data_IF_478132126853
#
_entry.id   IF_478132126853
#
_cell.length_a   1.000
_cell.length_b   1.000
_cell.length_c   1.000
_cell.angle_alpha   90.00
_cell.angle_beta   90.00
_cell.angle_gamma   90.00
#
_symmetry.space_group_name_H-M   'P 1'
#
loop_
_entity.id
_entity.type
_entity.pdbx_description
1 polymer ?
#
# COMPACT_ATOMS: atom_id res chain seq x y z
N UNK A 1 -3.97 -38.12 -52.81
CA UNK A 1 -4.99 -36.76 -52.46
C UNK A 1 -4.65 -36.25 -50.75
N UNK A 2 -3.54 -35.54 -50.56
CA UNK A 2 -3.00 -34.63 -49.81
C UNK A 2 -3.93 -34.17 -49.00
N UNK A 3 -4.36 -34.31 -47.62
CA UNK A 3 -5.41 -33.61 -46.99
C UNK A 3 -4.71 -32.27 -46.16
N UNK A 4 -5.23 -30.81 -46.28
CA UNK A 4 -4.69 -29.94 -46.04
C UNK A 4 -3.98 -30.02 -44.69
N UNK A 5 -3.14 -29.21 -44.25
CA UNK A 5 -2.37 -29.45 -42.85
C UNK A 5 -2.85 -28.26 -42.06
N UNK A 6 -3.28 -28.29 -41.04
CA UNK A 6 -4.31 -27.57 -40.05
C UNK A 6 -3.55 -26.74 -39.76
N UNK A 7 -3.90 -25.21 -39.73
CA UNK A 7 -3.21 -23.80 -39.33
C UNK A 7 -3.20 -24.44 -37.72
N UNK A 8 -2.09 -24.23 -36.99
CA UNK A 8 -2.32 -23.77 -35.51
C UNK A 8 -3.60 -22.77 -35.07
N UNK A 9 -4.16 -22.99 -34.68
CA UNK A 9 -5.39 -22.81 -33.49
C UNK A 9 -4.85 -21.70 -32.74
N UNK A 10 -4.54 -20.36 -33.10
CA UNK A 10 -4.51 -19.18 -31.80
C UNK A 10 -5.34 -18.86 -31.20
N UNK A 11 -5.85 -19.73 -30.02
CA UNK A 11 -7.30 -18.99 -29.02
C UNK A 11 -6.39 -18.58 -28.07
N UNK A 12 -6.27 -17.32 -27.86
CA UNK A 12 -6.31 -16.41 -26.69
C UNK A 12 -6.75 -16.62 -25.88
N UNK A 13 -6.40 -17.55 -24.56
CA UNK A 13 -6.73 -17.72 -23.37
C UNK A 13 -6.44 -16.46 -22.52
N UNK A 14 -7.25 -16.44 -21.99
CA UNK A 14 -7.18 -14.75 -20.59
C UNK A 14 -6.32 -15.06 -19.39
N UNK A 15 -5.43 -14.02 -19.93
CA UNK A 15 -4.51 -14.27 -18.52
C UNK A 15 -5.06 -13.69 -17.30
N UNK A 16 -5.16 -14.63 -16.13
CA UNK A 16 -5.74 -14.32 -15.00
C UNK A 16 -4.70 -14.26 -13.91
N UNK A 17 -3.67 -14.39 -13.54
CA UNK A 17 -2.61 -13.80 -12.90
C UNK A 17 -1.25 -13.86 -13.30
N UNK A 18 -0.17 -13.09 -12.59
CA UNK A 18 0.95 -13.32 -13.36
C UNK A 18 1.60 -12.92 -12.24
N UNK A 19 2.96 -13.72 -12.02
CA UNK A 19 3.66 -13.95 -10.50
C UNK A 19 4.88 -13.62 -10.96
N UNK A 20 5.82 -12.87 -10.71
CA UNK A 20 7.21 -12.51 -10.25
C UNK A 20 8.09 -12.81 -9.45
N UNK A 21 8.91 -13.08 -9.92
CA UNK A 21 10.28 -14.22 -8.79
C UNK A 21 11.41 -13.45 -8.52
N UNK A 22 11.26 -11.81 -8.71
CA UNK A 22 11.86 -11.11 -7.73
C UNK A 22 13.77 -11.04 -8.60
N UNK A 23 13.68 -11.90 -9.87
CA UNK A 23 14.69 -11.70 -10.52
C UNK A 23 14.36 -10.88 -11.48
N UNK A 24 15.39 -9.97 -12.21
CA UNK A 24 14.80 -9.45 -13.30
C UNK A 24 14.13 -9.49 -14.99
N UNK A 25 14.43 -10.62 -15.18
CA UNK A 25 13.53 -11.44 -16.68
C UNK A 25 12.97 -12.53 -16.14
N UNK A 26 11.83 -12.84 -14.99
CA UNK A 26 11.28 -13.65 -14.70
C UNK A 26 10.12 -13.83 -14.24
N UNK A 27 9.09 -14.99 -14.80
CA UNK A 27 7.71 -14.55 -14.59
C UNK A 27 6.91 -15.55 -14.96
N UNK A 28 6.00 -15.98 -14.19
CA UNK A 28 4.80 -16.84 -14.24
C UNK A 28 3.49 -16.47 -14.55
N UNK A 29 3.06 -16.56 -16.17
CA UNK A 29 1.72 -16.45 -16.89
C UNK A 29 0.42 -17.64 -16.63
N UNK A 30 -0.80 -17.44 -15.58
CA UNK A 30 -1.61 -18.08 -15.46
C UNK A 30 -2.59 -17.96 -16.47
N UNK A 31 -3.33 -18.83 -17.23
CA UNK A 31 -4.17 -18.15 -18.35
C UNK A 31 -5.25 -19.42 -18.40
N UNK A 32 -6.43 -19.03 -18.14
CA UNK A 32 -7.66 -19.45 -18.07
C UNK A 32 -8.34 -20.26 -19.69
N UNK A 33 -8.67 -21.29 -20.35
CA UNK A 33 -9.24 -21.88 -20.63
C UNK A 33 -10.53 -22.42 -20.95
N UNK A 34 -11.74 -22.44 -21.55
CA UNK A 34 -12.50 -23.53 -21.55
C UNK A 34 -11.59 -24.76 -22.39
N UNK A 35 -11.86 -25.63 -21.83
CA UNK A 35 -11.99 -27.60 -22.70
C UNK A 35 -13.17 -28.07 -22.44
N UNK A 36 -13.79 -28.35 -23.27
CA UNK A 36 -15.44 -29.24 -22.93
C UNK A 36 -16.06 -29.00 -21.79
N UNK A 37 -16.28 -27.60 -21.75
CA UNK A 37 -17.08 -26.57 -21.20
C UNK A 37 -16.97 -26.69 -19.23
N UNK A 38 -15.26 -27.36 -18.99
CA UNK A 38 -14.92 -26.78 -17.95
C UNK A 38 -13.34 -25.78 -18.45
N UNK A 39 -13.57 -24.96 -16.81
CA UNK A 39 -12.50 -24.22 -16.84
C UNK A 39 -11.14 -24.96 -16.34
N UNK A 40 -9.81 -24.68 -17.29
CA UNK A 40 -8.80 -25.51 -16.85
C UNK A 40 -7.80 -24.19 -16.94
N UNK A 41 -6.85 -23.94 -15.99
CA UNK A 41 -5.66 -23.24 -15.81
C UNK A 41 -4.44 -23.73 -16.23
N UNK A 42 -4.18 -22.84 -17.24
CA UNK A 42 -2.30 -23.15 -17.60
C UNK A 42 -1.34 -22.19 -17.50
N UNK A 43 -0.42 -22.62 -16.83
CA UNK A 43 1.29 -21.90 -16.28
C UNK A 43 1.56 -22.02 -17.42
N UNK A 44 2.34 -20.60 -17.75
CA UNK A 44 3.89 -20.56 -18.55
C UNK A 44 4.56 -19.73 -17.46
N UNK A 45 5.35 -20.38 -17.47
CA UNK A 45 7.20 -19.47 -16.98
C UNK A 45 8.12 -19.26 -18.12
N UNK A 46 8.72 -18.03 -17.71
CA UNK A 46 9.34 -17.75 -19.02
C UNK A 46 10.33 -17.31 -17.84
N UNK A 47 11.92 -17.05 -18.39
CA UNK A 47 13.29 -17.12 -17.39
C UNK A 47 14.37 -16.74 -18.64
N UNK A 48 14.89 -15.78 -18.43
CA UNK A 48 16.05 -15.29 -18.83
C UNK A 48 17.46 -15.74 -17.88
N UNK A 49 18.22 -16.61 -18.71
CA UNK A 49 19.55 -17.66 -17.76
C UNK A 49 20.74 -16.63 -18.26
N UNK A 50 21.41 -16.48 -17.41
CA UNK A 50 23.17 -16.42 -18.11
C UNK A 50 23.81 -17.66 -18.29
N UNK A 51 24.33 -17.76 -19.32
CA UNK A 51 25.78 -18.80 -19.84
C UNK A 51 26.79 -18.69 -19.44
N UNK A 52 27.36 -17.74 -19.26
CA UNK A 52 28.79 -17.07 -19.44
C UNK A 52 28.47 -16.04 -20.49
N UNK A 53 28.95 -16.68 -22.11
CA UNK A 53 29.07 -15.65 -22.88
C UNK A 53 28.04 -16.13 -24.24
N UNK A 54 26.67 -16.71 -23.56
CA UNK A 54 25.29 -16.46 -24.00
C UNK A 54 24.13 -16.42 -23.33
N UNK A 55 22.59 -16.06 -23.29
CA UNK A 55 21.59 -16.00 -22.38
C UNK A 55 21.04 -16.67 -23.38
N UNK A 56 19.88 -17.39 -22.45
CA UNK A 56 18.82 -18.52 -22.71
C UNK A 56 17.66 -18.01 -22.14
N UNK A 57 16.77 -17.33 -22.97
CA UNK A 57 15.27 -17.71 -22.46
C UNK A 57 14.72 -18.94 -23.02
N UNK A 58 14.42 -19.20 -21.10
CA UNK A 58 13.99 -21.23 -20.91
C UNK A 58 12.32 -20.68 -20.90
N UNK A 59 11.11 -21.07 -21.40
CA UNK A 59 9.95 -20.96 -21.31
C UNK A 59 9.56 -22.58 -21.41
N UNK A 60 8.74 -22.79 -19.99
CA UNK A 60 7.95 -23.52 -19.41
C UNK A 60 6.68 -23.50 -19.56
N UNK A 61 5.57 -24.60 -20.22
CA UNK A 61 4.50 -24.26 -19.42
C UNK A 61 3.39 -25.83 -18.93
N UNK A 62 2.35 -25.54 -18.53
CA UNK A 62 1.95 -26.81 -17.74
C UNK A 62 0.28 -26.52 -17.50
N UNK A 63 -0.41 -27.86 -17.10
CA UNK A 63 -1.67 -27.34 -16.78
C UNK A 63 -1.53 -27.34 -14.88
N UNK A 64 -2.27 -26.73 -14.48
CA UNK A 64 -2.32 -26.53 -12.71
C UNK A 64 -2.66 -27.54 -12.38
N UNK A 65 -2.00 -28.06 -11.29
CA UNK A 65 -2.53 -29.81 -10.76
C UNK A 65 -1.77 -30.43 -11.74
N UNK A 66 -1.08 -30.88 -12.59
CA UNK A 66 -0.45 -31.94 -13.35
C UNK A 66 1.48 -31.54 -13.00
N UNK A 67 1.85 -32.71 -12.76
CA UNK A 67 3.28 -33.26 -12.65
C UNK A 67 3.95 -32.49 -13.88
N UNK A 68 3.62 -32.90 -15.13
CA UNK A 68 4.26 -32.71 -16.40
C UNK A 68 3.88 -30.80 -16.64
N UNK A 69 5.00 -30.55 -16.44
CA UNK A 69 5.38 -29.31 -17.43
C UNK A 69 6.10 -29.75 -18.95
N UNK A 70 6.07 -29.09 -19.98
CA UNK A 70 6.33 -28.81 -20.99
C UNK A 70 7.70 -27.74 -21.22
N UNK A 71 8.91 -28.35 -21.24
CA UNK A 71 10.23 -27.09 -21.54
C UNK A 71 9.98 -27.13 -23.16
N UNK A 72 9.50 -25.71 -23.49
CA UNK A 72 9.59 -24.97 -24.53
C UNK A 72 10.66 -24.79 -25.45
N UNK A 73 11.22 -25.22 -26.55
CA UNK A 73 12.45 -24.96 -26.93
C UNK A 73 13.64 -23.75 -26.89
N UNK A 74 14.26 -23.96 -25.85
CA UNK A 74 14.38 -22.43 -25.57
C UNK A 74 15.51 -22.32 -26.66
N UNK A 75 15.18 -20.34 -26.49
CA UNK A 75 15.85 -19.04 -27.23
C UNK A 75 17.22 -18.69 -26.69
N UNK A 76 17.86 -19.02 -27.56
CA UNK A 76 19.49 -18.78 -27.17
C UNK A 76 20.04 -17.71 -28.01
N UNK A 77 20.41 -16.59 -27.22
CA UNK A 77 20.93 -14.64 -27.52
C UNK A 77 22.18 -14.59 -27.51
N UNK A 78 22.94 -14.45 -28.48
CA UNK A 78 24.17 -13.90 -28.38
C UNK A 78 24.76 -12.70 -27.31
N UNK A 79 23.11 -11.34 -27.16
CA UNK A 79 23.52 -10.64 -25.96
C UNK A 79 22.14 -10.34 -25.19
N UNK A 80 22.22 -10.14 -23.91
CA UNK A 80 21.58 -9.72 -22.90
C UNK A 80 20.27 -9.00 -23.46
N UNK A 81 20.52 -7.91 -24.53
CA UNK A 81 19.55 -7.29 -25.37
C UNK A 81 18.96 -7.61 -25.80
N UNK A 82 19.23 -8.90 -26.49
CA UNK A 82 18.27 -9.78 -27.56
C UNK A 82 18.18 -10.85 -27.12
N UNK A 83 18.34 -11.58 -26.14
CA UNK A 83 17.64 -12.24 -25.06
C UNK A 83 16.25 -11.49 -24.45
N UNK A 84 16.37 -10.12 -23.85
CA UNK A 84 15.70 -8.97 -23.13
C UNK A 84 14.57 -8.89 -24.33
N UNK A 85 14.89 -8.90 -25.81
CA UNK A 85 14.19 -8.40 -26.67
C UNK A 85 13.06 -9.97 -27.24
N UNK A 86 13.31 -10.46 -27.32
CA UNK A 86 12.84 -12.01 -26.99
C UNK A 86 12.05 -12.54 -26.10
N UNK A 87 12.22 -11.58 -24.98
CA UNK A 87 11.27 -11.96 -23.69
C UNK A 87 10.60 -11.19 -23.42
N UNK A 88 10.47 -9.62 -24.25
CA UNK A 88 9.58 -8.82 -24.02
C UNK A 88 8.18 -8.50 -24.95
N UNK A 89 8.95 -9.35 -26.30
CA UNK A 89 7.86 -9.85 -27.27
C UNK A 89 7.22 -10.95 -27.08
N UNK A 90 7.72 -11.92 -26.47
CA UNK A 90 7.18 -13.40 -25.96
C UNK A 90 6.03 -12.97 -24.97
N UNK A 91 6.57 -12.13 -24.17
CA UNK A 91 5.42 -11.64 -22.56
C UNK A 91 4.49 -10.92 -23.81
N UNK A 92 4.63 -10.04 -24.34
CA UNK A 92 3.37 -9.34 -25.16
C UNK A 92 2.89 -10.26 -25.70
N UNK A 93 2.88 -10.99 -26.41
CA UNK A 93 2.36 -12.29 -27.18
C UNK A 93 1.39 -12.76 -26.68
N UNK A 94 1.62 -13.10 -25.27
CA UNK A 94 0.95 -14.12 -24.59
C UNK A 94 -0.07 -13.37 -23.58
N UNK A 95 0.04 -11.90 -23.09
CA UNK A 95 -0.37 -11.05 -22.44
C UNK A 95 -0.82 -9.80 -22.91
N UNK A 96 -0.70 -9.28 -24.29
CA UNK A 96 -1.11 -8.44 -24.85
C UNK A 96 -0.61 -6.99 -24.06
N UNK A 97 0.26 -6.93 -23.12
CA UNK A 97 0.84 -6.32 -22.31
C UNK A 97 2.45 -6.06 -22.59
N UNK A 98 3.03 -4.51 -22.23
CA UNK A 98 4.32 -4.43 -22.77
C UNK A 98 4.88 -4.93 -21.29
N UNK A 99 6.53 -5.56 -21.16
CA UNK A 99 7.29 -5.90 -20.00
C UNK A 99 8.06 -4.68 -19.24
N UNK A 100 8.29 -4.07 -20.44
CA UNK A 100 8.81 -2.69 -19.91
C UNK A 100 7.77 -1.24 -19.25
N UNK A 101 6.67 -1.83 -19.60
CA UNK A 101 5.48 -1.26 -18.43
C UNK A 101 5.31 -1.85 -16.99
N UNK A 102 6.45 -1.59 -16.02
CA UNK A 102 6.37 -2.15 -14.52
C UNK A 102 5.35 -1.61 -13.80
N UNK A 103 3.82 -0.54 -14.62
CA UNK A 103 2.83 -0.15 -14.00
C UNK A 103 2.20 -1.72 -13.48
N UNK A 104 2.31 -2.43 -14.47
CA UNK A 104 1.56 -4.24 -14.44
C UNK A 104 2.23 -4.47 -12.97
N UNK A 105 3.12 -4.50 -12.57
CA UNK A 105 3.66 -5.16 -11.29
C UNK A 105 3.32 -4.12 -10.14
N UNK A 106 3.24 -2.86 -10.34
CA UNK A 106 2.51 -2.30 -9.49
C UNK A 106 1.16 -2.23 -9.26
N UNK A 107 0.20 -2.83 -10.22
CA UNK A 107 -1.25 -3.51 -10.31
C UNK A 107 -1.02 -4.18 -9.82
N UNK A 108 -0.80 -5.78 -10.22
CA UNK A 108 -0.57 -6.98 -9.32
C UNK A 108 -0.15 -6.71 -8.22
N UNK A 109 0.82 -5.48 -7.15
CA UNK A 109 1.29 -5.71 -6.09
C UNK A 109 -0.10 -5.25 -5.09
N UNK A 110 -0.82 -4.09 -5.67
CA UNK A 110 -1.58 -3.41 -4.91
C UNK A 110 -2.78 -4.05 -4.94
N UNK A 111 -3.19 -5.05 -5.87
CA UNK A 111 -4.45 -5.72 -6.06
C UNK A 111 -4.36 -7.66 -5.83
N UNK A 112 -3.01 -7.29 -5.01
CA UNK A 112 -3.13 -9.06 -4.61
C UNK A 112 -3.98 -9.56 -3.33
N UNK A 113 -4.98 -10.19 -3.74
CA UNK A 113 -5.75 -10.77 -2.79
C UNK A 113 -4.99 -11.75 -1.62
N UNK A 114 -3.68 -12.44 -2.22
CA UNK A 114 -3.63 -13.74 -1.41
C UNK A 114 -2.56 -12.71 -0.29
N UNK A 115 -1.95 -11.76 -0.91
CA UNK A 115 -1.50 -10.62 0.47
C UNK A 115 -2.62 -9.94 1.25
N UNK A 116 -3.43 -9.90 0.84
CA UNK A 116 -5.13 -9.37 1.40
C UNK A 116 -5.16 -10.10 2.60
N UNK A 117 -5.42 -11.56 2.10
CA UNK A 117 -5.86 -12.54 3.39
C UNK A 117 -4.70 -12.88 4.27
N UNK A 118 -3.45 -12.84 3.60
CA UNK A 118 -2.05 -13.37 4.63
C UNK A 118 -2.04 -12.09 5.51
N UNK A 119 -2.60 -10.63 5.35
CA UNK A 119 -1.95 -9.70 6.09
C UNK A 119 -3.17 -9.44 7.26
N UNK A 120 -4.57 -10.26 7.19
CA UNK A 120 -5.33 -9.58 7.33
C UNK A 120 -5.76 -10.96 8.92
N UNK A 121 -5.22 -12.54 8.30
CA UNK A 121 -4.55 -13.35 9.07
C UNK A 121 -3.73 -13.27 10.33
N UNK A 122 -3.00 -12.43 10.00
CA UNK A 122 -1.85 -12.23 11.02
C UNK A 122 -3.43 -11.02 12.59
N UNK A 123 -4.19 -10.68 11.89
CA UNK A 123 -5.29 -10.23 13.11
C UNK A 123 -6.45 -11.29 13.40
N UNK A 124 -5.93 -12.20 13.01
CA UNK A 124 -6.99 -13.23 13.06
C UNK A 124 -8.54 -13.13 12.53
N UNK A 125 -8.54 -12.18 11.69
CA UNK A 125 -9.90 -12.12 10.82
C UNK A 125 -10.02 -13.21 10.10
N UNK A 126 -11.13 -13.76 9.98
CA UNK A 126 -12.18 -14.95 9.13
C UNK A 126 -12.54 -14.43 7.83
N UNK A 127 -11.13 -14.24 6.95
CA UNK A 127 -11.74 -13.64 5.71
C UNK A 127 -12.81 -14.82 4.82
N UNK A 128 -12.53 -15.92 5.10
CA UNK A 128 -13.82 -16.71 4.81
C UNK A 128 -15.07 -16.88 4.98
N UNK A 129 -14.89 -16.56 5.83
CA UNK A 129 -16.15 -16.15 6.47
C UNK A 129 -17.23 -15.46 6.37
N UNK A 130 -16.73 -13.83 6.29
CA UNK A 130 -17.04 -12.72 5.77
C UNK A 130 -15.75 -11.54 4.49
N UNK A 131 -15.70 -11.99 3.80
CA UNK A 131 -15.12 -10.84 2.61
C UNK A 131 -14.92 -9.94 3.20
N UNK A 132 -13.76 -8.73 2.95
CA UNK A 132 -13.85 -7.13 3.29
C UNK A 132 -15.03 -6.94 2.05
N UNK A 133 -15.03 -6.79 1.13
CA UNK A 133 -16.00 -5.91 0.36
C UNK A 133 -17.35 -6.67 0.35
N UNK A 134 -17.71 -7.49 1.32
CA UNK A 134 -19.16 -7.22 1.78
C UNK A 134 -19.55 -7.26 3.32
N UNK A 135 -18.46 -6.14 4.01
CA UNK A 135 -18.84 -5.32 4.56
C UNK A 135 -19.64 -4.30 4.75
N UNK A 136 -20.79 -4.08 5.86
CA UNK A 136 -21.73 -3.06 4.92
C UNK A 136 -21.05 -1.96 5.89
N UNK A 137 -20.65 -0.64 5.42
CA UNK A 137 -20.30 0.79 5.77
C UNK A 137 -21.31 0.63 7.75
N UNK A 138 -22.36 0.39 7.70
CA UNK A 138 -23.34 0.10 9.39
C UNK A 138 -22.41 -0.47 9.90
N UNK A 139 -21.82 -1.73 9.86
CA UNK A 139 -21.45 -2.87 10.13
C UNK A 139 -19.80 -2.33 10.90
N UNK A 140 -19.48 -1.47 9.77
CA UNK A 140 -17.77 -0.78 10.19
C UNK A 140 -18.43 0.28 11.22
N UNK A 141 -19.21 1.37 10.90
CA UNK A 141 -19.81 2.49 12.08
C UNK A 141 -20.15 1.60 13.27
N UNK A 142 -20.43 0.37 13.46
CA UNK A 142 -20.89 0.30 14.87
C UNK A 142 -20.08 -0.52 15.22
N UNK A 143 -18.78 -1.12 14.45
CA UNK A 143 -17.74 -1.93 14.75
C UNK A 143 -17.05 -0.90 15.47
N UNK A 144 -16.81 0.59 14.85
CA UNK A 144 -15.98 1.49 15.35
C UNK A 144 -16.53 2.37 16.85
N UNK A 145 -17.70 2.15 16.61
CA UNK A 145 -18.22 2.29 17.98
C UNK A 145 -18.39 1.71 19.73
N UNK A 146 -18.20 0.30 19.10
CA UNK A 146 -17.94 -0.46 20.08
C UNK A 146 -16.58 -0.32 20.77
N UNK A 147 -15.73 -0.54 19.60
CA UNK A 147 -13.96 -0.30 20.14
C UNK A 147 -13.70 1.43 20.72
N UNK A 148 -14.72 2.47 20.27
CA UNK A 148 -14.50 3.78 21.24
C UNK A 148 -14.74 3.37 22.12
N UNK A 149 -16.33 2.44 22.74
CA UNK A 149 -16.56 2.47 23.84
C UNK A 149 -16.32 1.13 25.21
N UNK A 150 -14.97 0.41 24.15
CA UNK A 150 -14.03 -0.45 24.98
C UNK A 150 -12.42 0.57 25.39
N UNK A 151 -12.51 1.05 24.19
CA UNK A 151 -11.17 2.21 24.77
C UNK A 151 -11.57 3.22 25.89
N UNK A 152 -12.68 3.25 25.78
CA UNK A 152 -12.60 4.47 27.25
C UNK A 152 -12.93 3.81 28.74
N UNK A 153 -13.71 2.48 28.45
CA UNK A 153 -13.61 1.46 30.09
C UNK A 153 -12.42 1.08 30.13
N UNK A 154 -11.41 0.84 28.77
CA UNK A 154 -9.74 0.53 28.99
C UNK A 154 -9.14 1.60 29.99
N UNK A 155 -9.93 3.07 29.58
CA UNK A 155 -8.89 4.22 30.36
C UNK A 155 -9.04 4.35 31.72
N UNK A 156 -10.86 4.62 32.04
CA UNK A 156 -11.15 4.15 33.94
C UNK A 156 -10.55 3.17 34.46
N UNK A 157 -10.85 1.54 34.00
CA UNK A 157 -9.89 0.72 34.57
C UNK A 157 -8.70 1.01 34.76
N UNK A 158 -7.98 1.58 33.68
CA UNK A 158 -5.91 2.20 34.50
C UNK A 158 -6.61 3.07 34.88
N UNK A 159 -7.30 3.79 35.32
CA UNK A 159 -7.38 5.31 36.28
C UNK A 159 -7.46 4.78 37.46
N UNK A 160 -8.27 3.25 37.65
CA UNK A 160 -8.93 2.92 39.10
C UNK A 160 -7.42 2.07 39.77
N UNK A 161 -6.91 1.79 38.66
CA UNK A 161 -5.93 0.70 39.00
C UNK A 161 -4.29 1.46 39.78
N UNK A 162 -4.25 2.74 39.27
CA UNK A 162 -4.03 4.21 39.58
C UNK A 162 -4.51 4.81 40.75
N UNK A 163 -5.19 4.75 41.40
CA UNK A 163 -5.89 5.38 42.06
C UNK A 163 -5.50 4.43 43.71
N UNK A 164 -4.98 5.10 44.88
CA UNK A 164 -4.82 4.15 46.09
C UNK A 164 -6.20 4.34 47.00
N UNK A 165 -7.42 4.78 46.56
CA UNK A 165 -8.59 4.41 46.88
C UNK A 165 -9.01 3.57 47.46
N UNK A 166 -9.82 3.55 48.87
CA UNK A 166 -9.97 2.35 49.46
C UNK A 166 -10.84 0.87 48.61
N UNK A 167 -9.82 -0.03 49.18
CA UNK A 167 -9.58 -0.95 47.99
C UNK A 167 -10.73 -1.78 48.37
N UNK A 168 -11.77 -1.92 48.42
CA UNK A 168 -13.04 -2.83 48.70
C UNK A 168 -14.13 -1.88 47.29
N UNK A 169 -13.97 -0.03 46.97
CA UNK A 169 -14.89 0.16 46.40
C UNK A 169 -14.50 -0.08 44.96
N UNK A 170 -13.14 0.47 45.08
CA UNK A 170 -11.71 0.50 43.79
C UNK A 170 -12.31 -1.20 43.00
N UNK A 171 -12.06 -2.19 44.04
CA UNK A 171 -11.99 -3.40 43.20
C UNK A 171 -13.29 -3.79 42.38
N UNK A 172 -14.46 -3.65 43.50
CA UNK A 172 -15.77 -3.39 43.32
C UNK A 172 -16.30 -2.36 41.49
N UNK A 173 -15.58 -1.78 40.91
CA UNK A 173 -15.91 -0.46 40.13
C UNK A 173 -15.08 -1.45 39.02
N UNK A 174 -13.50 -1.97 39.00
CA UNK A 174 -12.74 -2.84 38.31
C UNK A 174 -13.49 -4.09 38.01
N UNK A 175 -14.37 -4.78 38.92
CA UNK A 175 -14.74 -5.77 38.27
C UNK A 175 -15.93 -5.68 37.43
N UNK A 176 -16.58 -4.09 37.44
CA UNK A 176 -17.78 -3.99 36.39
C UNK A 176 -17.02 -3.32 34.94
N UNK A 177 -16.00 -2.62 34.85
CA UNK A 177 -15.69 -2.47 33.70
C UNK A 177 -14.61 -3.23 33.51
N UNK A 178 -14.52 -4.71 33.68
CA UNK A 178 -13.73 -5.96 32.98
C UNK A 178 -14.77 -6.42 32.65
N UNK A 179 -16.34 -6.44 33.58
CA UNK A 179 -17.21 -7.02 32.93
C UNK A 179 -17.96 -6.56 31.59
N UNK A 180 -17.92 -5.28 31.31
CA UNK A 180 -18.41 -4.39 30.04
C UNK A 180 -17.38 -4.07 29.24
N UNK A 181 -16.25 -4.42 29.40
CA UNK A 181 -14.96 -4.43 28.55
C UNK A 181 -15.31 -6.39 27.78
N UNK A 182 -15.54 -7.38 28.64
CA UNK A 182 -15.84 -8.73 28.38
C UNK A 182 -17.05 -8.40 27.07
N UNK A 183 -18.24 -7.87 27.62
CA UNK A 183 -19.09 -7.56 26.79
C UNK A 183 -19.14 -6.80 25.22
N UNK A 184 -18.62 -5.73 25.33
CA UNK A 184 -18.05 -5.15 23.75
C UNK A 184 -17.11 -5.95 23.04
N UNK A 185 -16.23 -6.68 23.85
CA UNK A 185 -15.26 -7.80 22.86
C UNK A 185 -16.14 -8.68 22.04
N UNK A 186 -17.06 -9.35 22.95
CA UNK A 186 -17.94 -10.23 22.37
C UNK A 186 -18.76 -9.92 21.18
N UNK A 187 -19.51 -8.92 21.52
CA UNK A 187 -20.25 -7.67 20.68
C UNK A 187 -19.74 -7.24 19.52
N UNK A 188 -18.23 -7.16 18.95
CA UNK A 188 -16.98 -6.38 18.72
C UNK A 188 -16.75 -8.06 17.56
N UNK A 189 -16.67 -9.45 18.17
CA UNK A 189 -16.72 -10.41 17.40
C UNK A 189 -17.86 -10.87 17.19
N UNK A 190 -19.07 -10.57 17.46
CA UNK A 190 -19.74 -11.43 16.63
C UNK A 190 -19.96 -10.22 15.11
N UNK A 191 -19.36 -8.89 15.16
CA UNK A 191 -19.75 -7.90 14.09
C UNK A 191 -18.61 -8.25 12.91
N UNK A 192 -17.24 -8.34 13.07
CA UNK A 192 -16.09 -8.77 12.90
C UNK A 192 -15.30 -10.07 13.16
N UNK A 193 -15.39 -11.22 12.11
CA UNK A 193 -15.19 -12.10 12.42
C UNK A 193 -13.86 -12.70 12.48
N UNK A 194 -13.60 -13.27 13.36
CA UNK A 194 -12.79 -13.57 13.50
C UNK A 194 -12.39 -15.39 13.50
N UNK A 195 -11.10 -15.54 13.20
CA UNK A 195 -10.79 -17.22 14.01
C UNK A 195 -10.64 -17.61 14.75
N UNK A 196 -11.51 -19.11 14.86
CA UNK A 196 -11.84 -19.63 16.35
C UNK A 196 -11.01 -20.64 16.29
N UNK A 197 -9.44 -20.30 17.02
CA UNK A 197 -8.76 -21.59 16.95
C UNK A 197 -8.78 -22.43 18.65
N UNK A 198 -9.46 -23.40 18.46
CA UNK A 198 -9.30 -24.49 19.82
C UNK A 198 -10.70 -23.52 20.56
N UNK A 199 -9.97 -24.00 21.83
CA UNK A 199 -10.61 -23.74 23.24
C UNK A 199 -10.57 -21.96 23.56
N UNK A 200 -10.96 -20.81 23.11
CA UNK A 200 -11.17 -19.63 23.31
C UNK A 200 -10.39 -19.24 24.92
N UNK A 201 -9.03 -19.41 25.19
CA UNK A 201 -8.74 -18.61 26.01
C UNK A 201 -9.04 -16.98 25.55
N UNK A 202 -10.32 -16.18 26.03
CA UNK A 202 -10.54 -14.90 26.17
C UNK A 202 -9.27 -14.42 26.68
N UNK A 203 -7.94 -14.41 26.58
CA UNK A 203 -6.95 -13.58 27.11
C UNK A 203 -7.22 -12.34 27.22
N UNK A 204 -7.36 -11.69 28.73
CA UNK A 204 -7.37 -10.34 29.03
C UNK A 204 -6.54 -9.39 28.53
N UNK A 205 -5.07 -9.60 27.26
CA UNK A 205 -4.15 -8.82 27.11
C UNK A 205 -4.43 -7.92 26.67
N UNK A 206 -4.18 -6.45 26.99
CA UNK A 206 -4.38 -5.35 26.53
C UNK A 206 -3.81 -5.21 25.14
N UNK A 207 -3.04 -6.54 24.54
CA UNK A 207 -2.21 -6.30 23.25
C UNK A 207 -3.34 -6.51 22.32
N UNK A 208 -4.74 -7.13 22.48
CA UNK A 208 -5.86 -7.19 21.96
C UNK A 208 -6.36 -6.06 21.37
N UNK A 209 -6.41 -5.01 22.41
CA UNK A 209 -7.16 -4.36 21.39
C UNK A 209 -6.82 -3.48 20.57
N UNK A 210 -5.41 -2.93 20.74
CA UNK A 210 -4.76 -2.38 19.28
C UNK A 210 -4.77 -2.87 18.32
N UNK A 211 -4.48 -4.55 18.34
CA UNK A 211 -4.81 -5.18 16.79
C UNK A 211 -5.61 -5.31 16.60
N UNK A 212 -6.80 -5.50 17.31
CA UNK A 212 -8.35 -4.79 16.90
C UNK A 212 -8.38 -3.51 16.23
N UNK A 213 -8.39 -2.36 16.46
CA UNK A 213 -7.81 -1.12 16.13
C UNK A 213 -7.33 -1.33 14.62
N UNK A 214 -6.23 -1.73 14.27
CA UNK A 214 -5.56 -1.99 13.26
C UNK A 214 -6.11 -2.65 12.54
N UNK A 215 -6.60 -3.77 12.72
CA UNK A 215 -7.52 -4.45 11.82
C UNK A 215 -8.67 -3.96 11.31
N UNK A 216 -9.77 -3.05 12.19
CA UNK A 216 -10.64 -2.08 11.64
C UNK A 216 -9.92 -1.08 10.76
N UNK A 217 -9.12 -0.71 10.62
CA UNK A 217 -8.45 0.70 9.76
C UNK A 217 -8.18 0.33 8.54
N UNK A 218 -7.52 -1.55 8.26
CA UNK A 218 -7.02 -2.15 7.51
C UNK A 218 -7.74 -2.52 6.77
N UNK A 219 -8.85 -3.32 6.98
CA UNK A 219 -10.48 -3.27 6.30
C UNK A 219 -11.13 -2.38 5.76
N UNK A 220 -11.31 -0.67 6.29
CA UNK A 220 -11.64 -0.43 5.92
C UNK A 220 -10.44 0.65 4.75
N UNK A 221 -9.59 0.62 4.67
CA UNK A 221 -8.49 0.82 3.18
C UNK A 221 -8.13 -0.23 2.14
N UNK A 222 -8.72 -1.28 2.42
CA UNK A 222 -9.13 -2.27 1.73
C UNK A 222 -10.31 -2.50 1.16
N UNK A 223 -11.64 -2.34 1.87
CA UNK A 223 -12.86 -1.96 1.42
C UNK A 223 -13.09 -1.02 0.25
N UNK A 224 -11.89 0.36 0.30
CA UNK A 224 -12.02 1.48 -0.94
C UNK A 224 -11.59 0.77 -1.69
N UNK A 225 -10.82 -0.23 -1.92
CA UNK A 225 -10.06 -1.04 -3.24
C UNK A 225 -11.74 -1.09 -4.33
N UNK A 226 -11.57 -1.09 -5.68
CA UNK A 226 -12.58 -1.86 -6.92
C UNK A 226 -12.62 -3.14 -6.10
N UNK A 227 -13.48 -3.35 -6.45
CA UNK A 227 -13.88 -4.85 -6.06
C UNK A 227 -13.87 -5.27 -7.38
N UNK A 228 -13.25 -6.60 -7.36
CA UNK A 228 -13.36 -7.87 -8.68
C UNK A 228 -14.54 -7.43 -9.44
N UNK A 229 -14.43 -7.30 -11.24
CA UNK A 229 -15.26 -7.01 -11.83
C UNK A 229 -15.97 -8.67 -11.81
N UNK A 230 -17.04 -8.65 -12.27
CA UNK A 230 -17.91 -9.59 -12.56
C UNK A 230 -17.54 -10.86 -13.71
N UNK A 231 -17.36 -12.32 -13.70
CA UNK A 231 -17.28 -12.94 -14.80
C UNK A 231 -17.57 -12.32 -16.51
N UNK A 232 -18.24 -12.09 -16.47
CA UNK A 232 -18.74 -11.58 -17.84
C UNK A 232 -17.87 -10.41 -18.32
N UNK A 233 -17.59 -9.13 -17.34
CA UNK A 233 -16.25 -8.02 -17.93
C UNK A 233 -15.14 -8.71 -18.33
N UNK A 234 -14.88 -9.68 -17.49
CA UNK A 234 -13.29 -10.46 -18.03
C UNK A 234 -14.13 -11.42 -18.93
N UNK A 235 -14.91 -11.55 -19.95
CA UNK A 235 -14.95 -12.00 -21.16
C UNK A 235 -14.39 -10.76 -21.63
N UNK A 236 -14.27 -9.95 -21.89
CA UNK A 236 -14.20 -9.07 -22.42
C UNK A 236 -13.27 -8.09 -22.84
N UNK A 237 -12.72 -7.85 -21.13
CA UNK A 237 -11.63 -6.46 -21.36
C UNK A 237 -10.56 -7.47 -20.38
N UNK A 238 -9.27 -7.28 -20.59
CA UNK A 238 -8.19 -7.69 -19.67
C UNK A 238 -8.31 -7.04 -18.33
N UNK A 239 -8.03 -8.17 -16.90
CA UNK A 239 -8.14 -7.84 -15.67
C UNK A 239 -7.49 -6.51 -15.40
N UNK A 240 -6.00 -6.76 -15.67
CA UNK A 240 -5.42 -5.33 -15.60
C UNK A 240 -5.69 -4.28 -16.00
N UNK A 241 -5.76 -4.13 -17.32
CA UNK A 241 -6.49 -2.59 -17.69
C UNK A 241 -8.00 -2.37 -17.06
N UNK A 242 -8.68 -2.86 -16.82
CA UNK A 242 -9.81 -2.78 -15.76
C UNK A 242 -9.75 -2.38 -14.72
N UNK A 243 -8.18 -2.93 -13.93
CA UNK A 243 -7.88 -2.72 -12.52
C UNK A 243 -7.63 -1.47 -12.42
N UNK A 244 -6.71 -1.14 -13.95
CA UNK A 244 -6.02 0.38 -13.99
C UNK A 244 -7.24 1.88 -14.15
N UNK A 245 -8.00 1.15 -15.23
CA UNK A 245 -9.12 2.16 -15.21
C UNK A 245 -10.38 2.42 -14.16
N UNK A 246 -10.07 1.82 -13.55
CA UNK A 246 -11.03 1.50 -12.01
C UNK A 246 -10.16 2.78 -11.10
N UNK A 247 -9.14 2.71 -11.13
CA UNK A 247 -7.79 3.57 -10.15
C UNK A 247 -8.32 5.54 -11.05
N UNK A 248 -8.83 5.68 -11.43
CA UNK A 248 -9.29 6.27 -12.40
C UNK A 248 -8.25 7.64 -12.62
N UNK A 249 -7.24 7.22 -13.08
CA UNK A 249 -6.19 7.77 -12.47
C UNK A 249 -4.56 7.83 -13.62
N UNK A 250 -4.25 8.82 -14.22
CA UNK A 250 -2.92 8.89 -14.95
C UNK A 250 -1.52 7.88 -13.95
N UNK A 251 -1.03 7.13 -14.47
CA UNK A 251 0.25 6.32 -14.12
C UNK A 251 1.13 6.38 -14.91
N UNK A 252 2.13 7.61 -14.90
CA UNK A 252 3.09 7.08 -15.54
C UNK A 252 4.57 6.36 -15.29
N UNK A 253 5.57 5.61 -15.83
CA UNK A 253 6.30 5.18 -14.95
C UNK A 253 7.37 5.77 -15.17
N UNK A 254 8.44 6.35 -14.57
CA UNK A 254 9.74 7.15 -14.51
C UNK A 254 11.04 6.52 -14.76
N UNK A 255 10.43 5.28 -14.85
CA UNK A 255 12.16 4.04 -14.01
C UNK A 255 12.56 3.19 -15.57
N UNK A 256 12.03 3.65 -16.42
CA UNK A 256 12.07 3.13 -17.92
C UNK A 256 13.77 3.20 -18.01
N UNK A 257 14.24 2.43 -18.25
CA UNK A 257 16.00 2.37 -18.44
C UNK A 257 16.85 3.06 -19.51
N UNK A 258 15.69 3.55 -20.46
CA UNK A 258 16.61 4.37 -21.63
C UNK A 258 16.24 5.80 -20.91
N UNK A 259 16.84 6.39 -21.13
CA UNK A 259 17.42 7.84 -21.38
C UNK A 259 17.86 8.97 -20.13
N UNK A 260 19.23 8.90 -19.08
CA UNK A 260 20.08 9.60 -18.79
C UNK A 260 19.71 11.01 -19.56
N UNK A 261 19.29 11.28 -20.60
CA UNK A 261 19.04 12.44 -21.28
C UNK A 261 17.72 12.88 -21.43
N UNK A 262 17.14 12.39 -20.64
CA UNK A 262 15.39 13.06 -21.17
C UNK A 262 14.80 13.46 -19.86
N UNK A 263 13.97 14.42 -20.10
CA UNK A 263 13.69 15.02 -18.69
C UNK A 263 12.82 13.99 -18.19
N UNK A 264 12.35 13.24 -18.53
CA UNK A 264 12.21 11.82 -17.39
C UNK A 264 12.74 11.23 -16.63
N UNK A 265 14.08 11.31 -16.73
CA UNK A 265 15.48 10.24 -16.65
C UNK A 265 15.96 11.35 -15.75
N UNK A 266 15.80 12.24 -16.05
CA UNK A 266 16.44 14.22 -14.90
C UNK A 266 15.31 13.92 -13.91
N UNK A 267 14.09 13.60 -13.74
CA UNK A 267 12.82 13.75 -12.82
C UNK A 267 13.23 12.45 -12.09
N UNK A 268 13.54 11.35 -12.81
CA UNK A 268 14.08 10.45 -11.67
C UNK A 268 14.96 10.30 -11.19
N UNK A 269 15.84 10.97 -11.37
CA UNK A 269 17.35 10.63 -11.13
C UNK A 269 17.44 11.46 -9.71
N UNK A 270 16.46 12.83 -9.78
CA UNK A 270 16.32 13.87 -8.87
C UNK A 270 15.09 13.68 -7.65
N UNK A 271 14.08 12.55 -7.94
CA UNK A 271 13.77 12.23 -6.85
C UNK A 271 13.79 11.21 -6.15
N UNK A 272 14.97 10.00 -6.61
CA UNK A 272 16.00 9.12 -5.94
C UNK A 272 16.74 10.13 -5.11
N UNK A 273 17.54 10.49 -5.43
CA UNK A 273 18.36 11.99 -4.92
C UNK A 273 17.47 12.45 -3.50
N UNK A 274 16.44 12.60 -3.54
CA UNK A 274 15.61 13.01 -2.61
C UNK A 274 15.73 12.10 -1.69
N UNK A 275 14.85 10.88 -2.15
CA UNK A 275 14.63 9.59 -1.39
C UNK A 275 15.59 9.30 -0.51
N UNK A 276 17.17 9.33 -1.29
CA UNK A 276 18.14 9.00 -0.36
C UNK A 276 18.03 9.77 0.22
N UNK A 277 18.35 11.03 0.07
CA UNK A 277 18.58 12.25 1.49
C UNK A 277 17.73 12.38 2.30
N UNK A 278 16.36 11.42 2.10
CA UNK A 278 15.13 11.43 3.52
C UNK A 278 15.10 10.31 3.87
N UNK A 279 16.20 9.46 4.11
CA UNK A 279 16.86 8.69 4.76
C UNK A 279 16.88 9.05 6.08
N UNK A 280 16.72 9.10 7.00
CA UNK A 280 17.09 8.91 8.90
C UNK A 280 18.67 8.55 8.87
N UNK A 281 19.53 9.08 9.68
CA UNK A 281 21.09 8.88 9.74
C UNK A 281 20.66 7.33 10.53
N UNK A 282 19.45 7.17 11.47
CA UNK A 282 19.56 6.70 12.17
C UNK A 282 19.18 4.80 11.62
N UNK A 283 18.60 4.82 10.28
CA UNK A 283 18.56 4.20 9.30
C UNK A 283 19.46 3.59 8.26
N UNK A 284 20.00 2.46 8.02
CA UNK A 284 20.97 2.13 7.05
C UNK A 284 20.53 2.76 5.85
N UNK A 285 21.55 3.13 5.06
CA UNK A 285 21.53 3.92 3.85
C UNK A 285 21.11 3.26 2.20
N UNK A 286 20.88 1.63 2.62
CA UNK A 286 20.46 0.84 2.00
C UNK A 286 19.18 0.14 2.35
N UNK A 287 18.63 0.56 3.29
CA UNK A 287 17.36 0.19 3.74
C UNK A 287 16.18 -0.64 3.37
N UNK A 288 16.30 0.46 1.93
CA UNK A 288 14.91 -0.18 0.56
C UNK A 288 15.95 0.36 -0.78
N UNK A 289 15.54 -0.68 -1.47
CA UNK A 289 16.38 -0.25 -2.81
C UNK A 289 15.06 -0.19 -3.48
N UNK A 290 15.07 0.95 -4.30
CA UNK A 290 14.01 1.73 -5.28
C UNK A 290 14.09 1.16 -6.37
N UNK A 291 12.87 0.57 -6.53
CA UNK A 291 12.57 -0.47 -8.07
C UNK A 291 12.17 0.18 -9.03
N UNK A 292 11.31 1.13 -8.42
CA UNK A 292 10.43 2.43 -9.48
C UNK A 292 9.44 3.17 -8.79
N UNK A 293 9.63 4.28 -9.78
CA UNK A 293 8.98 6.05 -9.22
C UNK A 293 8.01 5.86 -10.36
N UNK A 294 6.77 6.38 -10.26
CA UNK A 294 5.80 6.30 -10.97
C UNK A 294 5.06 7.61 -10.61
N UNK A 295 4.93 8.35 -11.67
CA UNK A 295 4.35 9.71 -11.52
C UNK A 295 2.55 9.50 -11.65
N UNK A 296 1.71 9.81 -10.94
CA UNK A 296 0.53 9.98 -10.38
C UNK A 296 -0.35 11.03 -10.62
N UNK A 297 -1.03 10.75 -11.58
CA UNK A 297 -2.48 12.25 -12.22
C UNK A 297 -3.47 11.50 -11.96
N UNK A 298 -4.21 12.33 -11.15
CA UNK A 298 -5.65 12.31 -10.91
C UNK A 298 -6.85 13.53 -11.10
N UNK A 299 -7.85 13.56 -12.20
CA UNK A 299 -8.52 14.46 -12.92
C UNK A 299 -8.96 15.19 -12.11
N UNK A 300 -9.60 14.48 -11.27
CA UNK A 300 -10.81 15.10 -10.47
C UNK A 300 -9.97 15.49 -8.70
N UNK A 301 -8.69 15.50 -8.86
CA UNK A 301 -7.92 15.84 -7.66
C UNK A 301 -8.35 17.75 -7.30
N UNK A 302 -8.41 17.78 -6.13
CA UNK A 302 -9.02 19.30 -5.89
C UNK A 302 -7.61 19.96 -6.08
N UNK A 303 -7.53 21.22 -6.72
CA UNK A 303 -6.44 21.97 -6.84
C UNK A 303 -6.28 23.21 -5.67
N UNK A 304 -6.00 22.93 -4.71
CA UNK A 304 -5.28 24.07 -3.65
C UNK A 304 -4.20 24.74 -3.82
N UNK A 305 -3.67 25.10 -5.24
CA UNK A 305 -2.37 26.17 -5.38
C UNK A 305 -2.77 27.41 -4.81
N UNK A 306 -3.98 27.84 -4.48
CA UNK A 306 -4.46 28.92 -3.91
C UNK A 306 -3.61 29.23 -2.10
N UNK A 307 -3.62 27.93 -2.08
CA UNK A 307 -2.90 27.67 -0.46
C UNK A 307 -1.56 27.63 -0.59
N UNK A 308 -1.04 28.79 0.34
CA UNK A 308 0.43 28.99 0.51
C UNK A 308 1.37 27.74 1.16
N UNK A 309 2.38 28.16 1.44
CA UNK A 309 3.58 26.67 1.87
C UNK A 309 3.49 25.72 1.41
N UNK A 310 3.20 25.26 0.14
CA UNK A 310 3.06 23.99 -0.31
C UNK A 310 4.58 23.35 -0.31
N UNK A 311 4.54 22.10 0.43
CA UNK A 311 5.53 21.34 0.33
C UNK A 311 5.55 19.50 -0.16
N UNK A 312 6.46 19.21 -0.76
CA UNK A 312 6.29 17.85 -1.05
C UNK A 312 6.58 17.00 0.25
N UNK A 313 5.90 16.24 0.62
CA UNK A 313 6.01 15.39 1.88
C UNK A 313 5.75 14.07 1.63
N UNK A 314 6.29 13.00 2.44
CA UNK A 314 6.16 11.52 1.98
C UNK A 314 5.15 11.17 3.25
N UNK A 315 4.61 10.02 2.60
CA UNK A 315 2.70 9.30 2.75
C UNK A 315 3.49 7.76 3.23
N UNK A 316 3.19 6.74 4.10
CA UNK A 316 3.57 5.54 3.63
C UNK A 316 2.31 4.50 4.51
N UNK A 317 2.39 3.22 3.43
CA UNK A 317 1.03 3.03 3.99
C UNK A 317 1.73 1.74 3.79
N UNK A 318 0.40 0.55 3.78
CA UNK A 318 0.20 -1.19 3.36
C UNK A 318 0.26 -0.63 2.21
N UNK A 319 1.23 -1.68 1.44
CA UNK A 319 0.70 -1.61 -0.27
C UNK A 319 -0.92 -2.30 -0.28
N UNK A 320 -1.67 -3.17 0.20
CA UNK A 320 -2.86 -3.98 0.19
C UNK A 320 -3.94 -2.55 0.23
N UNK A 321 -3.59 -1.32 0.57
CA UNK A 321 -4.32 -0.32 0.97
C UNK A 321 -4.33 0.57 -0.26
N UNK A 322 -3.07 0.18 -0.65
CA UNK A 322 -2.75 1.63 -1.88
C UNK A 322 -4.01 1.74 -2.93
N UNK A 323 -4.80 0.69 -3.90
CA UNK A 323 -5.82 0.48 -4.90
C UNK A 323 -6.94 0.93 -4.15
N UNK A 324 -6.95 1.51 -2.85
CA UNK A 324 -8.10 2.04 -2.78
C UNK A 324 -8.29 3.82 -2.29
N UNK A 325 -6.67 4.01 -2.09
CA UNK A 325 -6.23 5.08 -2.02
C UNK A 325 -6.06 5.84 -3.39
N UNK A 326 -5.61 4.96 -4.51
CA UNK A 326 -5.59 5.64 -5.65
C UNK A 326 -7.04 5.73 -6.00
N UNK A 327 -7.30 5.15 -6.12
CA UNK A 327 -9.03 5.46 -6.38
C UNK A 327 -9.74 5.94 -6.02
N UNK A 328 -9.90 6.42 -4.25
CA UNK A 328 -10.58 7.70 -3.78
C UNK A 328 -9.88 8.34 -2.98
N UNK A 329 -8.16 8.52 -3.28
CA UNK A 329 -7.40 9.46 -2.49
C UNK A 329 -7.28 9.50 -1.30
N UNK A 330 -6.34 10.07 -0.53
CA UNK A 330 -6.16 9.86 0.83
C UNK A 330 -7.15 10.36 1.29
N UNK A 331 -7.66 9.83 2.45
CA UNK A 331 -9.22 10.50 3.20
C UNK A 331 -8.89 10.56 4.47
N UNK A 332 -9.49 11.09 5.71
CA UNK A 332 -9.42 10.97 6.99
C UNK A 332 -10.59 9.91 7.09
N UNK A 333 -10.02 8.74 7.84
CA UNK A 333 -11.31 7.97 7.84
C UNK A 333 -12.36 8.46 8.12
N UNK A 334 -13.94 7.52 7.60
CA UNK A 334 -14.95 8.29 7.62
C UNK A 334 -15.24 8.20 9.79
N UNK A 335 -15.06 6.89 9.97
CA UNK A 335 -15.66 6.88 11.36
C UNK A 335 -14.26 7.13 12.56
N UNK A 336 -14.50 8.39 12.38
CA UNK A 336 -13.42 9.66 13.46
C UNK A 336 -13.72 9.23 14.83
N UNK A 337 -14.56 7.89 15.47
CA UNK A 337 -14.50 8.12 16.81
C UNK A 337 -13.42 7.00 17.29
N UNK A 338 -12.90 6.25 15.94
CA UNK A 338 -11.76 5.39 16.37
C UNK A 338 -10.30 6.62 15.94
N UNK A 339 -9.98 6.92 17.34
CA UNK A 339 -8.58 7.07 16.70
C UNK A 339 -7.26 6.58 16.42
N UNK A 340 -6.50 6.76 15.20
CA UNK A 340 -5.42 5.91 14.79
C UNK A 340 -4.79 6.01 16.60
N UNK A 341 -4.03 4.67 16.94
CA UNK A 341 -2.69 4.48 17.83
C UNK A 341 -1.51 5.46 17.87
N UNK A 342 -1.47 5.61 16.82
CA UNK A 342 -0.15 6.76 16.37
C UNK A 342 -0.56 7.87 16.20
N UNK A 343 -1.84 7.98 15.98
CA UNK A 343 -1.97 9.78 15.79
C UNK A 343 -1.88 10.31 17.17
N UNK A 344 -0.78 11.57 16.82
CA UNK A 344 -0.44 12.44 18.10
C UNK A 344 -1.10 13.83 18.22
N UNK A 345 -1.91 13.95 17.21
CA UNK A 345 -2.75 15.23 16.78
C UNK A 345 -4.11 15.17 16.08
N UNK A 346 -4.90 14.13 16.74
CA UNK A 346 -6.03 14.10 16.01
C UNK A 346 -6.11 13.09 14.94
N UNK A 347 -7.38 13.41 14.16
CA UNK A 347 -7.73 12.53 13.08
C UNK A 347 -7.67 13.22 11.90
N UNK A 348 -6.42 13.07 11.17
CA UNK A 348 -6.26 13.90 9.97
C UNK A 348 -5.39 13.03 9.14
N UNK A 349 -4.58 13.48 7.93
CA UNK A 349 -4.19 12.81 7.00
C UNK A 349 -1.97 13.49 7.18
N UNK A 350 -1.92 12.15 7.81
CA UNK A 350 -0.43 12.33 8.08
C UNK A 350 0.87 12.72 7.01
N UNK A 351 1.68 13.30 6.89
CA UNK A 351 2.22 13.48 6.16
C UNK A 351 4.36 13.61 6.82
N UNK A 352 5.17 13.23 6.54
CA UNK A 352 6.22 13.39 6.71
C UNK A 352 7.38 14.05 5.96
N UNK A 353 8.27 14.66 6.39
CA UNK A 353 9.33 15.10 5.60
C UNK A 353 10.79 14.14 5.50
N UNK A 354 10.53 13.01 5.95
CA UNK A 354 11.37 12.22 6.31
C UNK A 354 10.98 10.88 6.01
N UNK A 355 11.30 9.91 4.20
CA UNK A 355 11.18 8.95 3.87
C UNK A 355 11.41 7.87 4.69
N UNK A 356 12.64 7.43 5.47
CA UNK A 356 12.96 6.36 7.12
C UNK A 356 11.30 6.28 7.63
N UNK A 357 11.04 7.69 8.16
CA UNK A 357 9.72 7.37 8.69
C UNK A 357 8.36 6.89 8.18
N UNK A 358 8.36 7.33 7.15
CA UNK A 358 7.29 7.17 5.93
C UNK A 358 7.40 5.26 6.39
N UNK A 359 8.24 5.06 5.26
CA UNK A 359 8.22 3.32 5.60
C UNK A 359 8.15 2.85 6.56
N UNK A 360 7.86 2.80 7.94
CA UNK A 360 7.33 2.68 9.41
C UNK A 360 5.98 2.27 8.83
N UNK A 361 5.41 3.32 8.27
CA UNK A 361 3.67 2.93 8.17
C UNK A 361 3.62 2.12 6.82
N UNK A 362 4.36 1.30 5.92
CA UNK A 362 3.87 0.36 4.86
C UNK A 362 3.69 -1.08 5.08
N UNK A 363 4.37 -1.43 6.74
CA UNK A 363 3.74 -3.01 7.34
C UNK A 363 4.89 -3.86 6.27
N UNK A 364 5.67 -3.79 5.85
CA UNK A 364 6.53 -4.35 4.57
C UNK A 364 6.75 -5.95 4.77
N UNK A 365 6.39 -6.34 6.36
CA UNK A 365 6.35 -8.15 6.22
C UNK A 365 5.27 -8.29 5.83
N UNK A 366 3.71 -7.65 5.75
CA UNK A 366 2.70 -8.23 5.40
C UNK A 366 2.38 -7.98 4.02
N UNK A 367 3.89 -7.23 3.39
CA UNK A 367 3.81 -7.26 1.75
C UNK A 367 4.50 -7.40 0.87
N UNK A 368 5.06 -8.98 1.54
CA UNK A 368 6.43 -9.20 0.93
C UNK A 368 7.54 -8.66 0.36
N UNK A 369 8.21 -7.92 1.56
CA UNK A 369 9.12 -6.76 1.83
C UNK A 369 9.00 -5.59 1.00
N UNK A 370 8.25 -5.52 0.26
CA UNK A 370 7.88 -4.21 -0.34
C UNK A 370 7.09 -3.18 0.32
N UNK A 371 7.43 -1.79 0.04
CA UNK A 371 7.19 -0.80 0.68
C UNK A 371 6.45 0.04 -0.81
N UNK A 372 5.60 0.77 -0.48
CA UNK A 372 5.01 2.10 -1.19
C UNK A 372 4.93 3.22 -0.22
N UNK A 373 5.92 3.95 -1.27
CA UNK A 373 5.38 5.42 -0.46
C UNK A 373 4.93 6.44 -1.50
N UNK A 374 3.94 7.50 -1.18
CA UNK A 374 3.62 8.35 -1.87
C UNK A 374 4.46 9.91 -1.69
N UNK A 375 4.68 10.33 -2.03
CA UNK A 375 5.32 12.60 -2.10
C UNK A 375 4.28 12.69 -2.90
N UNK A 376 3.62 13.83 -2.18
CA UNK A 376 2.32 14.88 -2.38
C UNK A 376 2.62 15.76 -2.57
N UNK A 377 2.62 16.83 -3.11
CA UNK A 377 2.15 18.43 -2.56
C UNK A 377 0.87 18.42 -1.68
N UNK A 378 1.50 19.31 -0.58
CA UNK A 378 0.66 19.43 0.38
C UNK A 378 0.96 20.47 1.10
N UNK A 379 -0.54 21.50 0.63
CA UNK A 379 -0.67 22.83 0.95
C UNK A 379 -0.84 23.23 2.20
N UNK A 380 0.49 23.38 3.13
CA UNK A 380 -0.01 23.42 4.85
C UNK A 380 -0.21 24.73 4.76
N UNK A 381 -0.56 25.70 4.10
CA UNK A 381 -1.24 26.82 4.86
C UNK A 381 0.04 27.57 6.23
N UNK A 382 -1.04 28.49 6.82
CA UNK A 382 -0.93 28.76 7.94
C UNK A 382 -0.89 27.47 9.07
N UNK A 383 0.45 27.16 9.70
CA UNK A 383 0.54 25.95 10.77
C UNK A 383 0.40 26.29 11.86
N UNK A 384 -0.30 25.24 12.34
CA UNK A 384 0.15 25.01 14.00
C UNK A 384 1.09 24.30 14.70
N UNK A 385 1.88 25.05 15.57
CA UNK A 385 3.19 24.49 15.87
C UNK A 385 3.21 23.95 17.09
N UNK A 386 2.87 22.21 16.82
CA UNK A 386 3.11 21.65 18.35
C UNK A 386 3.88 21.01 19.12
N UNK A 387 4.20 20.65 20.12
CA UNK A 387 5.49 19.88 20.54
C UNK A 387 4.94 18.09 21.17
N UNK A 388 6.16 17.85 21.70
CA UNK A 388 5.14 16.79 22.70
C UNK A 388 4.22 16.87 23.75
N UNK A 389 4.57 17.95 24.36
CA UNK A 389 3.25 17.90 24.87
C UNK A 389 2.31 18.38 24.67
N UNK A 390 1.96 18.61 23.61
CA UNK A 390 0.91 18.72 23.03
C UNK A 390 -0.23 17.16 22.21
N UNK A 391 0.81 16.68 22.44
CA UNK A 391 0.43 15.36 21.88
C UNK A 391 -0.47 14.65 22.77
N UNK A 392 -2.04 14.78 22.59
CA UNK A 392 -3.26 14.11 22.76
C UNK A 392 -3.60 13.36 22.04
N UNK A 393 -4.43 12.03 21.91
CA UNK A 393 -5.44 11.72 20.92
C UNK A 393 -6.76 12.28 20.97
N UNK A 394 -7.03 13.11 21.71
CA UNK A 394 -8.19 14.25 22.02
C UNK A 394 -7.67 15.29 21.52
N UNK A 395 -6.62 15.34 20.82
CA UNK A 395 -6.24 17.07 20.22
C UNK A 395 -7.32 17.00 18.71
N UNK A 396 -8.04 18.00 19.16
CA UNK A 396 -8.99 18.27 18.24
C UNK A 396 -8.25 19.77 17.85
N UNK A 397 -7.51 19.51 16.37
CA UNK A 397 -7.15 20.71 15.51
C UNK A 397 -8.37 22.22 15.28
N UNK A 398 -9.67 21.18 15.36
CA UNK A 398 -10.42 22.60 14.76
C UNK A 398 -10.80 23.77 16.35
N UNK A 399 -10.54 22.94 17.43
CA UNK A 399 -10.69 23.67 18.68
C UNK A 399 -9.77 24.11 19.11
N UNK A 400 -8.73 24.10 18.74
CA UNK A 400 -6.62 25.49 18.92
C UNK A 400 -6.55 25.68 18.02
N UNK A 401 -6.43 25.49 16.81
CA UNK A 401 -6.46 26.18 15.65
C UNK A 401 -6.55 27.81 15.44
N UNK A 402 -7.64 27.39 15.71
CA UNK A 402 -8.53 29.14 16.09
C UNK A 402 -8.83 29.39 14.71
N UNK A 403 -9.63 30.40 14.10
CA UNK A 403 -10.17 30.52 12.64
C UNK A 403 -9.02 30.47 11.64
N UNK A 404 -7.82 31.11 12.04
CA UNK A 404 -6.79 31.15 11.01
C UNK A 404 -5.68 29.91 10.34
N UNK A 405 -5.41 29.30 11.27
CA UNK A 405 -4.01 27.99 10.86
C UNK A 405 -5.49 26.97 9.93
N UNK A 406 -4.26 26.46 8.66
CA UNK A 406 -4.51 25.31 7.94
C UNK A 406 -4.36 24.18 8.13
N UNK A 407 -3.31 24.16 8.76
CA UNK A 407 -2.59 22.65 9.36
C UNK A 407 -1.98 22.45 10.86
N UNK A 408 -1.52 21.52 10.86
CA UNK A 408 -0.84 21.03 12.60
C UNK A 408 0.62 20.19 12.51
N UNK A 409 1.35 21.29 12.65
CA UNK A 409 3.13 20.68 12.49
C UNK A 409 3.35 20.12 13.89
N UNK A 410 3.61 18.94 13.94
CA UNK A 410 4.49 18.19 14.90
C UNK A 410 5.70 18.66 15.24
N UNK A 411 6.46 19.19 16.01
CA UNK A 411 8.00 19.70 16.20
C UNK A 411 9.14 18.30 16.29
N UNK A 412 9.64 17.83 15.69
CA UNK A 412 10.42 16.78 15.81
C UNK A 412 11.53 17.27 16.77
N UNK A 413 12.52 16.66 17.35
CA UNK A 413 13.98 17.04 17.85
C UNK A 413 14.71 17.06 16.71
N UNK A 414 14.33 16.08 15.61
CA UNK A 414 15.33 16.48 14.35
C UNK A 414 14.78 16.67 13.08
N UNK A 415 15.29 17.54 12.11
CA UNK A 415 14.22 17.37 10.84
C UNK A 415 14.69 19.01 10.55
N UNK A 416 14.16 19.00 9.49
CA UNK A 416 14.20 20.57 8.74
C UNK A 416 13.32 21.34 9.59
N UNK A 417 13.84 22.50 9.86
CA UNK A 417 13.07 23.83 10.88
C UNK A 417 12.36 24.40 10.09
N UNK A 418 10.79 24.70 10.02
CA UNK A 418 9.78 24.76 9.52
C UNK A 418 10.32 26.77 8.82
N UNK A 419 10.72 27.48 10.25
CA UNK A 419 10.69 28.67 10.31
C UNK A 419 12.27 29.13 9.18
N UNK A 420 13.05 28.03 9.32
CA UNK A 420 14.67 28.20 8.62
C UNK A 420 14.57 27.52 7.05
N UNK A 421 14.97 28.91 6.04
CA UNK A 421 14.96 29.23 5.08
C UNK A 421 15.85 27.99 4.35
N UNK A 422 16.89 27.59 4.70
CA UNK A 422 17.61 27.04 4.21
C UNK A 422 17.68 25.71 4.38
N UNK A 423 17.00 25.10 5.23
CA UNK A 423 15.93 23.83 5.25
C UNK A 423 15.08 23.86 4.07
N UNK A 424 15.04 24.59 3.41
CA UNK A 424 14.18 24.40 1.95
C UNK A 424 14.27 24.45 0.99
N UNK A 425 14.23 23.77 0.07
CA UNK A 425 14.59 23.90 -1.41
C UNK A 425 13.53 23.81 -2.40
N UNK A 426 13.36 24.91 -3.61
CA UNK A 426 11.92 25.04 -4.07
C UNK A 426 12.46 23.49 -5.24
N UNK A 427 11.37 22.91 -5.02
CA UNK A 427 11.57 22.07 -5.97
C UNK A 427 11.59 21.51 -7.24
N UNK A 428 11.76 22.75 -7.65
CA UNK A 428 11.81 22.96 -9.30
C UNK A 428 13.20 22.58 -10.31
N UNK A 429 13.79 21.96 -9.21
CA UNK A 429 15.07 21.15 -9.33
C UNK A 429 14.74 19.56 -10.14
N UNK A 430 13.56 19.09 -9.09
CA UNK A 430 12.88 17.64 -10.09
C UNK A 430 12.19 17.83 -11.35
N UNK A 431 11.24 18.62 -11.34
CA UNK A 431 10.83 19.17 -12.83
C UNK A 431 10.31 20.40 -12.32
N UNK A 432 10.31 21.10 -13.52
CA UNK A 432 9.43 22.95 -13.42
C UNK A 432 8.15 23.43 -13.41
N UNK A 433 6.96 21.95 -13.09
CA UNK A 433 5.79 22.33 -12.87
C UNK A 433 6.24 22.22 -11.46
N UNK A 434 6.80 21.66 -10.62
CA UNK A 434 6.98 21.81 -9.25
C UNK A 434 7.54 23.22 -8.65
N UNK A 435 7.64 24.13 -9.42
CA UNK A 435 8.41 25.74 -9.18
C UNK A 435 7.69 26.02 -8.02
N UNK A 436 8.41 26.84 -6.92
CA UNK A 436 7.56 27.32 -6.10
C UNK A 436 7.00 26.22 -4.87
N UNK A 437 7.08 24.90 -4.94
CA UNK A 437 6.93 23.63 -4.12
C UNK A 437 8.44 23.71 -3.41
N UNK A 438 8.24 23.68 -2.08
CA UNK A 438 9.59 23.50 -1.24
C UNK A 438 9.20 21.83 -0.57
N UNK A 439 10.60 21.64 -0.83
CA UNK A 439 11.03 20.07 -0.36
C UNK A 439 12.04 20.67 0.49
N UNK A 440 12.91 19.15 1.18
CA UNK A 440 14.31 19.36 2.71
C UNK A 440 15.15 19.60 1.34
N UNK A 441 15.93 21.03 1.78
CA UNK A 441 17.24 21.41 1.46
C UNK A 441 18.02 20.50 2.51
N UNK A 442 18.58 19.43 1.87
CA UNK A 442 19.87 18.87 1.90
C UNK A 442 21.17 18.82 1.25
N UNK A 443 21.62 20.68 1.09
CA UNK A 443 23.12 20.42 1.12
C UNK A 443 24.34 19.89 1.54
N UNK A 444 25.32 19.69 1.10
CA UNK A 444 26.14 18.68 1.14
C UNK A 444 26.93 19.67 2.14
N UNK A 445 26.96 19.84 3.07
CA UNK A 445 27.92 20.40 4.18
C UNK A 445 27.23 20.34 5.86
N UNK A 446 25.96 20.81 5.85
CA UNK A 446 25.75 20.31 7.12
C UNK A 446 25.50 19.08 7.98
N UNK A 447 26.73 18.67 8.49
CA UNK A 447 27.04 18.21 10.12
C UNK A 447 26.05 18.44 10.96
N UNK A 448 24.73 18.28 11.58
CA UNK A 448 23.78 17.71 12.29
C UNK A 448 24.34 16.64 12.95
#
# INVERSE_FOLDING_TARGET
MAGPIAEPKTGTGKVRKVRHSGKEYEVTIQQARKRNGQDRMRVYNMKIQSLGHQFQLVTEWGWLGRISRVIGIPVVAASEEEAVAVFKKKFYDKTKLNWSDRIQDLLRLVFDEDLVETSLDKYGYNWRMLPVHQLTDHTLRESAKILRDWRDHLKELKKLETEEAEREESETKMKVERKEIKQLREKYRFMIPHKVVGRVRLGFAIDSFENEVKLLQLIQGIRATPSMPPCSVLEKENLLDWQYDKLGMEIENLSTQSTQSTAKGAEYNSLLQLYIRSIDKIYPSDLYKVKGIFRLKKKDEIDNRHVENRRLLWHGTRCITVAGILSQGLRVPHYSDMRFLKAKFGNGIYFTDTASFATEYCGTNDSDGHALLFLCEVALGEMLHCDDKDADPKFDPKKRLGEKCHSTLGIGRYGPRADVEVDWRDAKFIDERLRGIRVVSLIPGTIL
#
